data_IF_871133906465
#
_entry.id   IF_871133906465
#
_cell.length_a   1.000
_cell.length_b   1.000
_cell.length_c   1.000
_cell.angle_alpha   90.00
_cell.angle_beta   90.00
_cell.angle_gamma   90.00
#
_symmetry.space_group_name_H-M   'P 1'
#
loop_
_entity.id
_entity.type
_entity.pdbx_description
1 polymer ?
#
# COMPACT_ATOMS: atom_id res chain seq x y z
N UNK A 1 12.70 -20.76 7.93
CA UNK A 1 13.03 -20.78 6.18
C UNK A 1 14.09 -19.84 6.40
N UNK A 2 15.35 -19.69 5.77
CA UNK A 2 15.97 -18.97 5.61
C UNK A 2 16.30 -17.94 4.46
N UNK A 3 15.58 -16.93 4.62
CA UNK A 3 15.65 -15.91 3.77
C UNK A 3 17.11 -15.71 3.06
N UNK A 4 17.74 -16.33 1.68
CA UNK A 4 18.89 -16.20 0.76
C UNK A 4 18.79 -14.83 0.46
N UNK A 5 19.25 -13.89 0.92
CA UNK A 5 19.35 -13.15 -0.12
C UNK A 5 20.70 -13.23 -1.12
N UNK A 6 19.98 -13.77 -2.45
CA UNK A 6 21.43 -14.12 -3.00
C UNK A 6 21.40 -12.39 -3.62
N UNK A 7 22.83 -11.71 -3.19
CA UNK A 7 23.26 -10.89 -4.10
C UNK A 7 24.15 -11.33 -5.04
N UNK A 8 23.55 -12.11 -6.10
CA UNK A 8 24.42 -12.66 -7.13
C UNK A 8 24.98 -11.25 -8.07
N UNK A 9 25.60 -11.00 -8.15
CA UNK A 9 26.31 -10.26 -8.71
C UNK A 9 26.44 -10.86 -9.92
N UNK A 10 25.22 -11.66 -11.21
CA UNK A 10 25.50 -12.03 -12.35
C UNK A 10 26.75 -11.79 -13.13
N UNK A 11 27.44 -10.13 -12.78
CA UNK A 11 28.24 -9.74 -13.59
C UNK A 11 29.99 -10.43 -12.81
N UNK A 12 29.90 -11.77 -12.55
CA UNK A 12 31.49 -11.87 -11.63
C UNK A 12 31.42 -13.22 -12.21
N UNK A 13 30.46 -13.49 -12.31
CA UNK A 13 30.49 -15.78 -12.99
C UNK A 13 30.03 -15.50 -14.58
N UNK A 14 29.88 -14.41 -15.12
CA UNK A 14 30.19 -14.08 -17.19
C UNK A 14 31.42 -13.47 -16.99
N UNK A 15 32.20 -13.13 -16.33
CA UNK A 15 33.33 -12.62 -16.36
C UNK A 15 34.59 -13.31 -16.90
N UNK A 16 34.35 -14.80 -17.07
CA UNK A 16 35.10 -15.76 -17.74
C UNK A 16 34.85 -16.07 -19.10
N UNK A 17 35.38 -15.31 -20.04
CA UNK A 17 35.50 -15.86 -21.51
C UNK A 17 34.83 -15.64 -22.59
N UNK A 18 33.76 -14.09 -22.38
CA UNK A 18 32.87 -14.05 -23.49
C UNK A 18 33.64 -12.56 -23.73
N UNK A 19 33.97 -12.60 -25.61
CA UNK A 19 34.98 -11.19 -25.92
C UNK A 19 34.08 -10.13 -25.57
N UNK A 20 34.26 -9.11 -25.78
CA UNK A 20 33.47 -7.90 -25.24
C UNK A 20 32.82 -7.29 -26.15
N UNK A 21 32.23 -7.67 -27.18
CA UNK A 21 31.88 -7.39 -28.59
C UNK A 21 30.58 -8.07 -29.41
N UNK A 22 30.11 -9.11 -28.51
CA UNK A 22 29.41 -9.65 -29.37
C UNK A 22 27.82 -9.46 -28.78
N UNK A 23 26.65 -8.99 -28.63
CA UNK A 23 25.30 -8.74 -28.15
C UNK A 23 25.01 -9.98 -28.38
N UNK A 24 25.04 -10.53 -26.71
CA UNK A 24 24.17 -12.26 -26.59
C UNK A 24 23.16 -12.37 -27.67
N UNK A 25 22.91 -13.00 -28.60
CA UNK A 25 21.82 -13.46 -29.45
C UNK A 25 20.89 -13.55 -28.44
N UNK A 26 19.67 -13.25 -28.60
CA UNK A 26 18.20 -14.08 -27.70
C UNK A 26 18.63 -15.48 -27.41
N UNK A 27 19.09 -16.16 -28.74
CA UNK A 27 18.83 -17.41 -28.68
C UNK A 27 20.53 -18.08 -27.61
N UNK A 28 21.36 -17.35 -27.24
CA UNK A 28 22.19 -17.57 -26.01
C UNK A 28 21.42 -17.15 -24.70
N UNK A 29 20.59 -16.69 -24.46
CA UNK A 29 20.01 -16.29 -23.25
C UNK A 29 19.08 -17.27 -22.86
N UNK A 30 18.25 -17.54 -23.73
CA UNK A 30 17.08 -19.14 -23.81
C UNK A 30 17.84 -20.35 -23.43
N UNK A 31 19.11 -20.15 -24.48
CA UNK A 31 20.03 -21.75 -23.52
C UNK A 31 20.56 -21.72 -22.52
N UNK A 32 21.10 -20.13 -21.58
CA UNK A 32 21.17 -20.75 -20.50
C UNK A 32 20.00 -20.68 -19.40
N UNK A 33 18.99 -20.04 -19.79
CA UNK A 33 17.95 -20.14 -18.93
C UNK A 33 17.27 -21.64 -19.12
N UNK A 34 17.08 -22.58 -20.37
CA UNK A 34 16.76 -23.84 -20.57
C UNK A 34 18.21 -25.13 -19.55
N UNK A 35 19.27 -24.31 -20.05
CA UNK A 35 20.64 -25.00 -19.20
C UNK A 35 20.04 -25.15 -17.26
N UNK A 36 19.65 -24.14 -16.83
CA UNK A 36 19.32 -23.95 -15.65
C UNK A 36 18.40 -24.92 -15.66
N UNK A 37 17.18 -25.10 -15.96
CA UNK A 37 16.37 -25.34 -15.45
C UNK A 37 16.47 -26.63 -15.46
N UNK A 38 16.84 -27.47 -16.78
CA UNK A 38 17.75 -29.00 -16.58
C UNK A 38 18.40 -29.12 -15.61
N UNK A 39 19.09 -28.52 -14.99
CA UNK A 39 20.07 -28.31 -13.97
C UNK A 39 19.36 -28.68 -12.64
N UNK A 40 18.73 -28.17 -12.73
CA UNK A 40 17.56 -28.00 -11.12
C UNK A 40 16.85 -29.07 -11.07
N UNK A 41 15.89 -29.62 -12.43
CA UNK A 41 15.85 -30.96 -12.60
C UNK A 41 16.63 -31.80 -12.30
N UNK A 42 17.68 -32.23 -12.83
CA UNK A 42 18.57 -33.00 -12.59
C UNK A 42 19.18 -33.34 -11.03
N UNK A 43 19.41 -32.11 -10.06
CA UNK A 43 19.58 -31.98 -8.42
C UNK A 43 18.06 -32.35 -8.27
N UNK A 44 16.70 -32.44 -8.65
CA UNK A 44 15.70 -32.46 -7.91
C UNK A 44 15.18 -31.00 -6.66
N UNK A 45 15.72 -29.78 -7.69
CA UNK A 45 15.43 -28.97 -6.72
C UNK A 45 14.47 -27.84 -7.57
N UNK A 46 14.34 -26.59 -6.80
CA UNK A 46 13.65 -25.39 -7.88
C UNK A 46 14.16 -24.23 -7.50
N UNK A 47 14.23 -23.08 -8.19
CA UNK A 47 14.68 -22.09 -8.42
C UNK A 47 13.52 -20.86 -8.21
N UNK A 48 13.43 -20.47 -7.13
CA UNK A 48 11.96 -19.19 -7.32
C UNK A 48 12.87 -17.52 -7.67
N UNK A 49 12.16 -17.10 -8.39
CA UNK A 49 12.54 -16.04 -9.29
C UNK A 49 11.49 -14.99 -8.52
N UNK A 50 11.74 -13.84 -7.27
CA UNK A 50 10.38 -13.03 -6.94
C UNK A 50 10.98 -11.62 -7.18
N UNK A 51 10.41 -11.24 -8.45
CA UNK A 51 9.91 -10.18 -8.73
C UNK A 51 9.62 -8.62 -7.59
N UNK A 52 9.88 -7.74 -7.03
CA UNK A 52 8.86 -7.51 -5.99
C UNK A 52 9.46 -5.62 -6.14
N UNK A 53 8.61 -5.02 -5.82
CA UNK A 53 9.02 -3.43 -5.74
C UNK A 53 8.79 -3.07 -7.39
N UNK A 54 7.99 -3.37 -8.06
CA UNK A 54 7.64 -3.25 -9.16
C UNK A 54 6.92 -1.72 -9.50
N UNK A 55 6.25 -1.19 -8.88
CA UNK A 55 5.99 0.25 -8.82
C UNK A 55 7.03 1.34 -9.01
N UNK A 56 8.06 0.92 -7.88
CA UNK A 56 9.36 1.83 -8.14
C UNK A 56 9.47 2.24 -9.28
N UNK A 57 9.50 1.35 -10.51
CA UNK A 57 10.08 1.46 -11.78
C UNK A 57 9.52 2.99 -11.91
N UNK A 58 8.13 3.04 -11.42
CA UNK A 58 7.58 4.68 -11.60
C UNK A 58 8.12 5.72 -10.91
N UNK A 59 8.94 5.69 -9.84
CA UNK A 59 9.86 6.71 -9.09
C UNK A 59 10.70 7.52 -10.08
N UNK A 60 11.37 6.36 -10.67
CA UNK A 60 12.91 7.72 -11.38
C UNK A 60 12.16 8.13 -12.63
N UNK A 61 11.21 8.39 -12.54
CA UNK A 61 10.80 10.28 -13.37
C UNK A 61 10.39 9.46 -14.65
N UNK A 62 10.24 7.99 -15.47
CA UNK A 62 10.03 7.37 -16.64
C UNK A 62 8.44 8.27 -16.50
N UNK A 63 7.37 8.67 -17.94
CA UNK A 63 6.23 8.51 -17.93
C UNK A 63 5.69 7.17 -17.78
N UNK A 64 4.05 7.61 -17.32
CA UNK A 64 3.62 6.29 -16.82
C UNK A 64 3.45 5.20 -18.04
N UNK A 65 2.79 5.98 -19.34
CA UNK A 65 3.13 4.97 -20.27
C UNK A 65 4.28 4.19 -20.03
N UNK A 66 5.45 4.60 -20.28
CA UNK A 66 6.66 3.75 -20.47
C UNK A 66 6.46 2.85 -19.33
N UNK A 67 6.44 2.96 -17.80
CA UNK A 67 6.34 1.99 -17.17
C UNK A 67 5.07 1.24 -17.29
N UNK A 68 4.09 1.40 -17.91
CA UNK A 68 3.34 0.59 -18.39
C UNK A 68 3.29 -0.61 -19.02
N UNK A 69 4.47 0.31 -20.71
CA UNK A 69 4.92 -0.98 -21.28
C UNK A 69 5.99 -1.77 -21.04
N UNK A 70 6.65 -1.44 -20.31
CA UNK A 70 7.94 -1.88 -19.38
C UNK A 70 6.77 -3.36 -18.46
N UNK A 71 6.10 -2.80 -17.99
CA UNK A 71 5.47 -3.94 -16.92
C UNK A 71 4.70 -4.89 -17.74
N UNK A 72 3.94 -4.55 -18.84
CA UNK A 72 3.23 -5.29 -20.12
C UNK A 72 4.56 -6.29 -20.67
N UNK A 73 5.46 -5.85 -21.03
CA UNK A 73 6.85 -6.58 -21.32
C UNK A 73 7.31 -7.67 -20.71
N UNK A 74 7.27 -7.69 -19.20
CA UNK A 74 7.80 -8.42 -18.07
C UNK A 74 6.76 -9.44 -18.12
N UNK A 75 5.22 -8.96 -18.08
CA UNK A 75 4.63 -9.87 -17.82
C UNK A 75 4.57 -10.95 -19.52
N UNK A 76 5.03 -10.63 -20.31
CA UNK A 76 4.93 -11.78 -21.62
C UNK A 76 6.25 -12.45 -21.66
N UNK A 77 7.54 -11.72 -21.28
CA UNK A 77 8.51 -12.43 -21.12
C UNK A 77 8.16 -13.50 -20.14
N UNK A 78 7.57 -13.44 -18.64
CA UNK A 78 7.27 -13.83 -17.85
C UNK A 78 6.39 -14.99 -18.65
N UNK A 79 5.41 -14.62 -19.43
CA UNK A 79 4.22 -16.14 -19.67
C UNK A 79 5.10 -17.37 -20.40
N UNK A 80 6.36 -16.39 -21.60
CA UNK A 80 6.91 -17.29 -22.15
C UNK A 80 8.02 -18.58 -21.29
N UNK A 81 8.38 -17.96 -19.76
CA UNK A 81 8.90 -18.61 -19.46
C UNK A 81 8.06 -19.70 -17.82
N UNK A 82 6.83 -19.49 -18.35
CA UNK A 82 6.06 -20.46 -17.51
C UNK A 82 6.33 -22.03 -18.08
N UNK A 83 6.74 -22.33 -19.23
CA UNK A 83 7.10 -23.37 -19.35
C UNK A 83 8.05 -24.51 -18.87
N UNK A 84 9.30 -23.57 -18.21
CA UNK A 84 10.32 -24.08 -17.46
C UNK A 84 9.45 -24.79 -16.36
N UNK A 85 10.16 -26.11 -16.15
CA UNK A 85 9.73 -26.95 -14.77
C UNK A 85 10.25 -26.54 -13.62
N UNK A 86 11.52 -26.07 -13.25
CA UNK A 86 12.12 -25.88 -12.32
C UNK A 86 12.11 -24.53 -11.62
N UNK A 87 12.29 -23.56 -13.02
CA UNK A 87 12.39 -22.41 -12.80
C UNK A 87 11.10 -21.36 -12.98
N UNK A 88 10.66 -21.20 -11.65
CA UNK A 88 9.22 -20.73 -11.16
C UNK A 88 9.56 -19.01 -11.04
N UNK A 89 8.53 -18.25 -11.90
CA UNK A 89 8.59 -16.74 -11.02
C UNK A 89 7.51 -16.36 -10.20
N UNK A 90 7.43 -15.34 -9.54
CA UNK A 90 6.21 -14.67 -8.59
C UNK A 90 6.60 -13.40 -9.02
N UNK A 91 5.93 -12.67 -9.26
CA UNK A 91 5.51 -11.23 -9.45
C UNK A 91 4.79 -10.45 -8.62
N UNK A 92 4.80 -9.51 -8.09
CA UNK A 92 4.33 -9.13 -6.92
C UNK A 92 3.90 -7.74 -7.03
N UNK A 93 2.76 -7.49 -7.46
CA UNK A 93 2.08 -5.95 -8.07
C UNK A 93 1.14 -5.76 -7.09
N UNK A 94 1.02 -4.43 -6.95
CA UNK A 94 -0.10 -3.90 -6.41
C UNK A 94 -1.34 -4.00 -7.25
N UNK A 95 -2.45 -3.76 -6.70
CA UNK A 95 -3.84 -4.36 -7.10
C UNK A 95 -3.74 -3.21 -8.46
N UNK A 96 -3.79 -1.95 -8.34
CA UNK A 96 -4.11 -0.71 -8.62
C UNK A 96 -3.56 -0.65 -10.00
N UNK A 97 -1.95 -0.68 -9.75
CA UNK A 97 -1.02 -1.18 -11.05
C UNK A 97 -1.49 -2.22 -11.98
N UNK A 98 -1.66 -3.32 -11.33
CA UNK A 98 -2.05 -4.69 -12.11
C UNK A 98 -3.31 -4.43 -13.00
N UNK A 99 -3.87 -3.70 -12.09
CA UNK A 99 -5.36 -3.31 -12.68
C UNK A 99 -5.47 -2.11 -14.44
N UNK A 100 -4.34 -1.83 -14.25
CA UNK A 100 -3.93 -0.17 -15.27
C UNK A 100 -3.18 -0.96 -16.56
N UNK A 101 -2.82 -2.19 -16.57
CA UNK A 101 -1.84 -2.70 -17.30
C UNK A 101 -2.57 -3.28 -18.51
N UNK A 102 -2.54 -2.99 -19.66
CA UNK A 102 -3.08 -3.15 -20.64
C UNK A 102 -2.97 -4.33 -21.86
N UNK A 103 -2.12 -5.41 -21.17
CA UNK A 103 -1.11 -6.45 -21.40
C UNK A 103 -2.50 -7.48 -22.24
N UNK A 104 -2.01 -8.00 -23.29
CA UNK A 104 -3.14 -8.25 -24.53
C UNK A 104 -3.87 -9.45 -23.75
N UNK A 105 -2.81 -10.80 -23.16
CA UNK A 105 -2.84 -11.98 -22.48
C UNK A 105 -3.36 -12.22 -21.49
N UNK A 106 -3.46 -10.93 -20.31
CA UNK A 106 -3.61 -11.08 -18.95
C UNK A 106 -4.68 -12.11 -18.40
N UNK A 107 -5.73 -12.51 -19.16
CA UNK A 107 -6.52 -13.56 -19.17
C UNK A 107 -5.66 -15.01 -18.44
N UNK A 108 -4.29 -15.54 -19.10
CA UNK A 108 -3.88 -16.07 -19.21
C UNK A 108 -2.93 -16.32 -17.50
N UNK A 109 -2.98 -15.06 -17.15
CA UNK A 109 -2.36 -15.08 -15.56
C UNK A 109 -3.16 -15.09 -14.67
N UNK A 110 -4.63 -14.50 -14.68
CA UNK A 110 -5.93 -15.33 -14.25
C UNK A 110 -6.56 -16.02 -12.98
N UNK A 111 -5.71 -17.54 -13.71
CA UNK A 111 -5.45 -18.42 -12.57
C UNK A 111 -4.59 -18.77 -12.12
N UNK A 112 -3.36 -18.13 -12.42
CA UNK A 112 -2.03 -17.95 -11.52
C UNK A 112 -1.91 -16.97 -10.30
N UNK A 113 -3.11 -16.13 -10.36
CA UNK A 113 -3.32 -14.70 -10.02
C UNK A 113 -3.71 -14.99 -7.99
N UNK A 114 -2.82 -14.68 -7.47
CA UNK A 114 -3.19 -14.75 -5.47
C UNK A 114 -3.54 -13.26 -5.32
N UNK A 115 -4.64 -12.59 -5.00
CA UNK A 115 -4.78 -11.48 -4.68
C UNK A 115 -4.60 -11.41 -2.87
N UNK A 116 -3.71 -10.92 -2.35
CA UNK A 116 -3.80 -10.67 -0.98
C UNK A 116 -4.52 -9.59 -0.12
N UNK A 117 -5.93 -9.73 0.02
CA UNK A 117 -6.90 -9.25 0.79
C UNK A 117 -6.67 -9.44 2.16
N UNK A 118 -6.73 -8.11 2.98
CA UNK A 118 -7.08 -8.01 4.27
C UNK A 118 -8.65 -7.53 4.20
N UNK A 119 -9.07 -8.72 5.53
CA UNK A 119 -10.35 -8.74 6.04
C UNK A 119 -9.86 -7.66 7.05
N UNK A 120 -10.99 -7.18 7.60
CA UNK A 120 -11.63 -6.22 9.02
C UNK A 120 -10.44 -6.97 9.84
N UNK A 121 -11.66 -8.43 9.72
CA UNK A 121 -11.46 -9.03 10.75
C UNK A 121 -9.34 -9.68 10.88
N UNK A 122 -8.95 -9.70 9.92
CA UNK A 122 -7.28 -10.35 9.64
C UNK A 122 -6.88 -8.71 10.52
N UNK A 123 -6.89 -7.89 10.22
CA UNK A 123 -5.98 -6.48 10.46
C UNK A 123 -6.31 -6.71 12.14
N UNK A 124 -7.86 -6.60 12.85
CA UNK A 124 -7.67 -6.68 14.10
C UNK A 124 -7.03 -7.87 14.60
N UNK A 125 -6.78 -9.19 14.45
CA UNK A 125 -6.05 -9.94 14.97
C UNK A 125 -4.49 -9.31 14.55
N UNK A 126 -4.05 -9.04 13.65
CA UNK A 126 -2.72 -8.73 13.20
C UNK A 126 -2.85 -7.76 14.63
N UNK A 127 -3.25 -7.01 14.30
CA UNK A 127 -3.35 -5.33 15.26
C UNK A 127 -2.65 -5.55 17.05
N UNK A 128 -3.84 -7.12 17.06
CA UNK A 128 -3.99 -7.42 18.78
C UNK A 128 -2.41 -8.39 18.77
N UNK A 129 -2.22 -9.17 17.63
CA UNK A 129 -0.89 -10.02 17.61
C UNK A 129 0.34 -8.98 18.40
N UNK A 130 0.34 -7.70 17.71
CA UNK A 130 1.52 -7.06 18.05
C UNK A 130 1.02 -5.96 19.11
N UNK A 131 0.22 -6.04 19.81
CA UNK A 131 -0.06 -5.66 21.04
C UNK A 131 0.08 -6.13 22.13
N UNK A 132 -0.16 -7.67 22.07
CA UNK A 132 0.05 -8.66 23.00
C UNK A 132 1.16 -8.62 23.80
N UNK A 133 2.47 -8.21 23.50
CA UNK A 133 3.64 -8.08 24.60
C UNK A 133 3.38 -7.08 25.48
N UNK A 134 2.87 -6.03 25.21
CA UNK A 134 2.83 -4.76 25.72
C UNK A 134 1.79 -4.97 26.99
N UNK A 135 0.72 -6.52 27.03
CA UNK A 135 -0.09 -6.57 28.01
C UNK A 135 0.38 -6.83 29.50
N UNK A 136 -0.05 -6.44 30.49
CA UNK A 136 0.73 -6.61 31.91
C UNK A 136 0.96 -7.99 32.10
N UNK A 137 -0.79 -8.36 31.64
CA UNK A 137 -1.40 -9.97 31.89
C UNK A 137 -0.67 -10.82 31.21
N UNK A 138 -0.14 -10.60 29.84
CA UNK A 138 0.68 -11.19 29.60
C UNK A 138 1.69 -12.49 29.68
N UNK A 139 1.46 -13.56 30.09
CA UNK A 139 2.54 -14.72 30.82
C UNK A 139 2.84 -15.50 29.03
N UNK A 140 3.02 -14.96 28.18
CA UNK A 140 3.50 -15.99 27.01
C UNK A 140 2.34 -17.23 26.34
N UNK A 141 1.68 -17.84 27.07
CA UNK A 141 0.52 -18.02 26.57
C UNK A 141 -0.32 -17.27 25.70
N UNK A 142 -0.19 -17.45 24.41
CA UNK A 142 -1.60 -17.06 23.14
C UNK A 142 -2.11 -17.75 23.29
N UNK A 143 -3.59 -17.62 23.67
CA UNK A 143 -5.09 -18.61 23.78
C UNK A 143 -5.89 -17.70 23.00
N UNK A 144 -5.77 -18.27 21.53
CA UNK A 144 -6.87 -17.97 20.61
C UNK A 144 -8.35 -18.15 20.95
N UNK A 145 -9.44 -17.14 20.60
CA UNK A 145 -8.84 -15.85 19.64
C UNK A 145 -8.43 -14.52 20.62
N UNK A 146 -7.45 -14.18 20.10
CA UNK A 146 -7.41 -12.86 20.06
C UNK A 146 -8.94 -11.71 19.96
N UNK A 147 -9.03 -11.46 21.16
CA UNK A 147 -10.59 -10.46 20.89
C UNK A 147 -9.89 -9.00 20.43
N UNK A 148 -10.55 -8.07 20.05
CA UNK A 148 -10.92 -7.12 19.96
C UNK A 148 -10.12 -6.30 21.43
N UNK A 149 -10.81 -6.69 22.27
CA UNK A 149 -11.13 -6.25 23.49
C UNK A 149 -9.39 -5.63 24.07
N UNK A 150 -8.29 -6.27 23.44
CA UNK A 150 -6.76 -5.99 23.91
C UNK A 150 -6.62 -4.61 22.91
N UNK A 151 -7.25 -4.33 21.98
CA UNK A 151 -6.98 -2.72 21.22
C UNK A 151 -7.31 -1.96 22.13
N UNK A 152 -8.54 -1.97 22.65
CA UNK A 152 -9.11 -1.29 23.64
C UNK A 152 -8.61 -0.74 25.29
N UNK A 153 -7.89 -1.76 25.20
CA UNK A 153 -7.05 -2.03 26.45
C UNK A 153 -5.55 -1.27 26.16
N UNK A 154 -5.11 -0.76 25.15
CA UNK A 154 -3.78 -0.43 24.79
C UNK A 154 -3.82 1.21 24.68
N UNK A 155 -5.41 1.80 23.91
CA UNK A 155 -5.33 2.69 23.66
C UNK A 155 -6.45 3.44 24.41
N UNK A 156 -6.59 5.25 24.57
CA UNK A 156 -6.92 5.41 25.13
C UNK A 156 -7.64 6.75 23.95
N UNK A 157 -8.78 6.15 23.64
CA UNK A 157 -9.56 6.85 22.29
C UNK A 157 -10.76 7.41 23.15
N UNK A 158 -10.41 8.99 22.84
CA UNK A 158 -11.15 9.75 23.46
C UNK A 158 -12.49 10.06 23.52
N UNK A 159 -13.47 9.44 22.89
CA UNK A 159 -15.05 9.56 22.63
C UNK A 159 -15.57 7.91 23.58
N UNK A 160 -16.34 8.70 25.08
CA UNK A 160 -16.66 7.79 25.70
C UNK A 160 -18.16 7.30 25.41
N UNK A 161 -18.73 7.34 23.98
CA UNK A 161 -19.71 7.46 23.43
C UNK A 161 -19.65 5.93 22.30
N UNK A 162 -18.31 5.95 22.09
CA UNK A 162 -17.26 4.59 20.82
C UNK A 162 -16.36 3.87 21.94
N UNK A 163 -16.66 2.79 22.78
CA UNK A 163 -15.93 2.29 23.26
C UNK A 163 -14.82 1.22 22.48
N UNK A 164 -15.18 1.00 20.86
CA UNK A 164 -14.66 -0.03 20.31
C UNK A 164 -13.48 0.91 19.33
N UNK A 165 -12.27 1.12 19.96
CA UNK A 165 -11.29 1.77 19.65
C UNK A 165 -10.37 1.38 17.93
N UNK A 166 -10.68 -0.27 17.60
CA UNK A 166 -10.27 -0.91 16.59
C UNK A 166 -11.48 -0.22 15.68
N UNK A 167 -12.82 -0.17 15.86
CA UNK A 167 -13.45 -0.03 14.58
C UNK A 167 -13.18 1.77 14.17
N UNK A 168 -13.01 2.72 14.89
CA UNK A 168 -13.05 4.06 14.99
C UNK A 168 -11.54 3.89 13.48
N UNK A 169 -10.12 3.40 14.43
CA UNK A 169 -8.81 2.99 13.63
C UNK A 169 -9.09 2.92 12.66
N UNK A 170 -10.02 1.71 12.27
CA UNK A 170 -10.14 1.03 10.88
C UNK A 170 -11.36 2.07 9.98
N UNK A 171 -12.19 2.80 10.35
CA UNK A 171 -13.02 3.61 9.29
C UNK A 171 -12.08 5.01 8.92
N UNK A 172 -11.19 5.39 10.10
CA UNK A 172 -10.57 6.61 9.87
C UNK A 172 -9.25 6.04 8.87
N UNK A 173 -8.84 5.06 8.74
CA UNK A 173 -7.72 4.49 8.15
C UNK A 173 -8.19 3.73 6.90
N UNK A 174 -9.46 4.21 6.13
CA UNK A 174 -10.14 3.10 4.97
C UNK A 174 -9.94 4.61 4.06
N UNK A 175 -9.10 3.75 2.91
CA UNK A 175 -8.84 4.95 1.76
C UNK A 175 -10.27 4.89 0.71
N UNK A 176 -10.80 5.68 -0.30
CA UNK A 176 -11.67 6.01 -1.07
C UNK A 176 -12.19 4.49 -1.87
N UNK A 177 -11.32 3.35 -1.74
CA UNK A 177 -11.80 2.49 -2.21
C UNK A 177 -12.36 1.44 -0.84
N UNK A 178 -12.43 1.77 0.21
CA UNK A 178 -12.33 0.95 1.48
C UNK A 178 -11.92 0.11 1.94
N UNK A 179 -10.29 0.32 1.60
CA UNK A 179 -9.51 -0.61 1.86
C UNK A 179 -8.21 -0.13 3.30
N UNK A 180 -8.21 -0.62 3.69
CA UNK A 180 -7.06 -0.38 4.79
C UNK A 180 -5.70 -1.29 4.81
N UNK A 181 -4.44 -0.66 5.33
CA UNK A 181 -3.40 -1.52 4.72
C UNK A 181 -3.05 -1.60 6.16
N UNK A 182 -2.34 -2.68 6.15
CA UNK A 182 -1.69 -3.24 7.41
C UNK A 182 -0.61 -2.84 7.76
N UNK A 183 -0.11 -1.64 6.65
CA UNK A 183 1.31 -0.32 7.24
C UNK A 183 0.74 0.33 7.59
N UNK A 184 -0.43 1.04 7.75
CA UNK A 184 -0.42 2.21 8.25
C UNK A 184 -0.88 2.10 9.54
N UNK A 185 -1.70 0.97 9.52
CA UNK A 185 -1.85 0.50 11.35
C UNK A 185 -0.67 0.65 12.04
N UNK A 186 0.89 -0.24 11.48
CA UNK A 186 1.74 -0.60 11.75
C UNK A 186 2.33 0.54 12.30
N UNK A 187 2.66 1.77 10.95
CA UNK A 187 2.61 3.03 11.55
C UNK A 187 1.84 3.53 12.20
N UNK A 188 0.88 4.24 12.38
CA UNK A 188 0.40 4.68 13.65
C UNK A 188 0.29 4.07 15.13
N UNK A 189 0.60 2.58 15.12
CA UNK A 189 1.18 1.81 16.44
C UNK A 189 2.59 2.61 16.80
N UNK A 190 3.77 2.28 15.94
CA UNK A 190 4.75 3.03 16.41
C UNK A 190 4.79 4.75 15.97
N UNK A 191 3.91 5.54 15.98
CA UNK A 191 4.31 6.85 16.19
C UNK A 191 3.10 7.15 17.06
N UNK A 192 1.88 6.37 17.55
CA UNK A 192 1.45 6.40 19.05
C UNK A 192 2.76 6.16 20.27
N UNK A 193 2.96 4.63 20.41
CA UNK A 193 3.92 4.43 21.18
C UNK A 193 5.41 5.85 20.85
N UNK A 194 5.65 6.20 20.29
CA UNK A 194 6.70 7.63 20.07
C UNK A 194 6.51 8.92 20.62
N UNK A 195 5.32 9.10 20.69
CA UNK A 195 4.44 10.15 20.83
C UNK A 195 4.06 9.92 22.39
N UNK A 196 3.50 8.92 22.78
CA UNK A 196 3.57 8.53 24.01
C UNK A 196 4.55 8.49 25.21
N UNK A 197 5.77 7.94 24.76
CA UNK A 197 7.39 8.31 25.14
C UNK A 197 7.85 9.75 25.30
N UNK A 198 7.47 10.44 24.35
CA UNK A 198 8.27 12.01 24.54
C UNK A 198 6.86 12.74 25.54
N UNK A 199 5.75 12.60 25.98
CA UNK A 199 4.62 13.11 27.02
C UNK A 199 5.34 12.66 27.59
N UNK A 200 5.59 11.31 28.26
CA UNK A 200 5.89 11.34 29.60
C UNK A 200 7.21 11.03 29.93
N UNK A 201 8.27 11.58 28.87
CA UNK A 201 9.81 11.99 29.27
C UNK A 201 9.14 13.94 29.39
N UNK A 202 8.53 14.45 29.35
CA UNK A 202 8.22 15.65 29.53
C UNK A 202 7.52 16.12 30.90
N UNK A 203 6.69 15.18 31.19
CA UNK A 203 5.20 14.81 32.22
C UNK A 203 4.48 15.49 31.49
N UNK A 204 3.75 14.95 30.52
CA UNK A 204 2.58 15.70 29.93
C UNK A 204 1.49 14.69 29.61
N UNK A 205 0.35 14.49 29.78
CA UNK A 205 -0.43 13.79 29.13
C UNK A 205 -0.20 11.54 29.10
N UNK A 206 -0.14 11.88 30.52
CA UNK A 206 -0.50 10.52 30.99
C UNK A 206 -1.74 9.66 30.75
N UNK A 207 -1.55 8.79 30.42
CA UNK A 207 -2.98 7.66 29.88
C UNK A 207 -3.82 7.48 31.35
N UNK A 208 -5.07 7.92 30.50
CA UNK A 208 -6.13 7.58 31.87
C UNK A 208 -6.64 6.22 31.80
N UNK A 209 -7.47 5.50 33.02
CA UNK A 209 -8.22 4.22 33.18
C UNK A 209 -6.86 3.46 32.74
N UNK A 210 -5.53 3.12 33.12
CA UNK A 210 -5.14 2.08 32.76
C UNK A 210 -4.75 1.40 31.16
N UNK A 211 -4.91 2.80 30.38
CA UNK A 211 -4.28 2.45 28.69
C UNK A 211 -3.04 2.90 29.35
N UNK A 212 -2.36 2.53 28.06
CA UNK A 212 -1.12 3.01 28.14
C UNK A 212 -0.75 3.85 26.60
N UNK A 213 -1.52 4.19 25.58
CA UNK A 213 -1.56 5.12 24.89
C UNK A 213 -2.72 5.94 25.04
N UNK A 214 -1.99 7.19 25.59
CA UNK A 214 -2.81 8.63 26.00
C UNK A 214 -3.59 9.01 24.80
N UNK A 215 -4.98 9.70 24.63
CA UNK A 215 -5.68 10.16 23.65
C UNK A 215 -4.93 11.31 22.98
N UNK A 216 -3.73 12.60 23.48
CA UNK A 216 -3.40 12.62 22.70
C UNK A 216 -1.74 12.52 22.13
N UNK A 217 -1.45 11.27 22.49
CA UNK A 217 -0.10 10.34 21.31
C UNK A 217 -1.21 10.01 20.53
N UNK A 218 -2.58 9.50 20.49
CA UNK A 218 -3.16 8.82 19.32
C UNK A 218 -3.62 10.14 18.49
N UNK A 219 -3.91 10.76 18.79
CA UNK A 219 -3.91 11.95 17.57
C UNK A 219 -2.76 12.65 17.17
N UNK A 220 -1.44 12.50 17.42
CA UNK A 220 -0.59 12.98 17.63
C UNK A 220 0.12 11.66 15.90
N UNK A 221 -0.14 10.63 16.95
CA UNK A 221 -0.11 9.49 15.28
C UNK A 221 -0.64 9.30 14.66
N UNK A 222 -2.34 9.52 14.21
CA UNK A 222 -2.75 10.17 13.22
C UNK A 222 -2.87 10.91 12.21
N UNK A 223 -1.83 12.19 12.82
CA UNK A 223 -1.61 13.38 12.09
C UNK A 223 -0.07 12.98 11.45
N UNK A 224 0.57 12.15 12.16
CA UNK A 224 1.88 11.59 11.60
C UNK A 224 2.11 10.47 10.22
N UNK A 225 0.33 9.43 10.70
CA UNK A 225 0.17 8.19 9.61
C UNK A 225 0.03 9.30 8.37
N UNK A 226 -0.98 10.03 8.53
CA UNK A 226 -1.63 10.61 7.21
C UNK A 226 -0.47 11.85 6.68
N UNK A 227 0.70 12.36 7.07
CA UNK A 227 1.53 12.71 6.59
C UNK A 227 2.45 11.10 5.54
N UNK A 228 2.43 10.33 6.00
CA UNK A 228 3.27 9.10 5.66
C UNK A 228 2.39 8.86 4.65
N UNK A 229 1.11 8.65 4.84
CA UNK A 229 0.29 7.70 3.91
C UNK A 229 0.15 8.57 2.35
N UNK A 230 -0.10 10.31 2.68
CA UNK A 230 0.39 11.48 1.57
C UNK A 230 1.73 11.26 0.84
N UNK A 231 2.51 10.76 1.43
CA UNK A 231 4.11 11.36 0.91
C UNK A 231 4.40 9.93 0.28
N UNK A 232 3.94 8.36 0.75
CA UNK A 232 3.49 7.10 0.09
C UNK A 232 2.93 7.07 -1.12
N UNK A 233 2.37 7.87 -1.23
CA UNK A 233 0.65 8.48 -2.24
C UNK A 233 1.63 8.93 -3.40
N UNK A 234 2.00 10.14 -3.08
CA UNK A 234 2.46 11.00 -4.10
C UNK A 234 4.32 10.46 -4.22
N UNK A 235 4.91 9.44 -3.82
CA UNK A 235 6.14 9.13 -4.26
C UNK A 235 5.48 8.67 -5.45
N UNK A 236 4.58 7.93 -5.35
CA UNK A 236 3.82 6.90 -6.59
C UNK A 236 3.31 7.68 -7.69
N UNK A 237 2.03 8.28 -7.17
CA UNK A 237 1.71 8.79 -8.23
C UNK A 237 2.14 10.73 -8.12
N UNK A 238 3.15 10.64 -8.77
CA UNK A 238 3.61 12.05 -8.73
C UNK A 238 2.76 13.06 -9.50
N UNK A 239 1.86 12.83 -10.73
CA UNK A 239 0.81 13.03 -11.40
C UNK A 239 -0.01 14.12 -10.65
N UNK A 240 -0.51 13.78 -9.22
CA UNK A 240 -1.28 13.85 -8.31
C UNK A 240 -1.12 15.42 -7.43
N UNK A 241 0.31 15.46 -7.10
CA UNK A 241 0.89 16.85 -6.99
C UNK A 241 0.36 17.96 -6.60
N UNK A 242 0.26 18.31 -7.83
CA UNK A 242 -0.42 19.68 -7.77
C UNK A 242 -2.03 19.69 -7.68
N UNK A 243 -2.67 18.35 -8.09
CA UNK A 243 -3.97 18.02 -7.80
C UNK A 243 -4.14 18.20 -6.12
N UNK A 244 -3.40 17.90 -5.17
CA UNK A 244 -3.36 17.89 -4.03
C UNK A 244 -2.89 19.11 -3.04
N UNK A 245 -2.17 19.86 -3.99
CA UNK A 245 -1.66 21.21 -3.68
C UNK A 245 -2.68 22.20 -3.42
N UNK A 246 -4.05 22.07 -4.88
CA UNK A 246 -4.92 22.40 -4.91
C UNK A 246 -6.30 22.47 -3.65
N UNK A 247 -6.21 21.20 -3.57
CA UNK A 247 -7.39 20.51 -2.68
C UNK A 247 -6.32 21.20 -0.67
N UNK A 248 -5.79 21.47 -0.95
CA UNK A 248 -5.10 21.95 0.65
C UNK A 248 -5.80 23.00 0.84
N UNK A 249 -6.13 22.87 2.32
CA UNK A 249 -6.60 23.98 3.06
C UNK A 249 -8.04 24.01 2.55
N UNK A 250 -8.93 23.21 2.16
CA UNK A 250 -10.15 23.18 1.63
C UNK A 250 -11.20 22.78 2.98
N UNK A 251 -12.15 23.92 2.71
CA UNK A 251 -13.19 24.20 4.33
C UNK A 251 -13.88 22.56 4.27
N UNK A 252 -14.13 21.57 3.30
CA UNK A 252 -15.11 20.74 3.39
C UNK A 252 -14.08 19.64 2.49
N UNK A 253 -14.24 18.34 3.09
CA UNK A 253 -14.04 16.79 3.20
C UNK A 253 -14.48 16.00 1.50
N UNK A 254 -16.06 16.98 2.18
CA UNK A 254 -16.79 16.45 0.79
C UNK A 254 -17.19 17.58 0.13
N UNK A 255 -17.90 17.16 -1.09
CA UNK A 255 -17.72 17.61 -2.49
C UNK A 255 -18.60 17.05 -3.33
N UNK A 256 -19.59 17.94 -4.09
CA UNK A 256 -20.06 18.01 -5.43
C UNK A 256 -19.21 17.93 -6.35
N UNK A 257 -19.47 17.25 -7.39
CA UNK A 257 -18.63 17.25 -8.89
C UNK A 257 -18.26 18.50 -9.31
N UNK A 258 -19.52 19.73 -9.05
CA UNK A 258 -18.99 21.04 -9.44
C UNK A 258 -17.83 21.58 -8.74
N UNK A 259 -17.81 21.39 -7.49
CA UNK A 259 -17.19 21.69 -6.13
C UNK A 259 -15.62 21.37 -6.75
N UNK A 260 -15.49 19.82 -6.85
CA UNK A 260 -14.72 19.24 -7.02
C UNK A 260 -13.70 19.44 -8.30
N UNK A 261 -14.24 19.73 -9.27
CA UNK A 261 -14.29 20.48 -10.34
C UNK A 261 -13.62 21.98 -10.32
N UNK A 262 -14.16 22.27 -9.15
CA UNK A 262 -14.06 24.03 -9.12
C UNK A 262 -12.96 23.64 -8.46
N UNK A 263 -12.05 22.96 -7.36
CA UNK A 263 -11.40 23.15 -6.84
C UNK A 263 -9.88 22.36 -6.93
N UNK A 264 -10.23 21.41 -8.05
CA UNK A 264 -9.16 20.66 -9.04
C UNK A 264 -8.86 22.25 -10.32
N UNK A 265 -9.52 23.38 -10.19
CA UNK A 265 -8.87 24.41 -11.60
C UNK A 265 -9.57 23.82 -12.78
N UNK A 266 -10.33 22.75 -12.90
CA UNK A 266 -10.73 22.70 -13.89
C UNK A 266 -11.98 22.57 -14.09
N UNK A 267 -11.63 23.61 -15.84
CA UNK A 267 -12.97 24.33 -16.38
C UNK A 267 -13.65 23.40 -17.35
N UNK A 268 -13.00 22.38 -18.38
CA UNK A 268 -13.63 21.49 -18.51
C UNK A 268 -14.24 20.42 -18.05
N UNK A 269 -15.62 20.04 -17.99
CA UNK A 269 -15.62 18.93 -17.82
C UNK A 269 -15.73 17.49 -17.87
N UNK A 270 -15.01 17.60 -19.10
CA UNK A 270 -14.11 15.87 -19.45
C UNK A 270 -12.99 16.39 -18.45
N UNK A 271 -11.85 16.95 -18.95
CA UNK A 271 -10.75 16.84 -17.74
C UNK A 271 -10.75 16.97 -16.47
N UNK A 272 -12.04 17.11 -16.11
CA UNK A 272 -12.12 17.16 -14.23
C UNK A 272 -13.11 15.99 -14.43
N UNK A 273 -13.84 15.23 -15.42
CA UNK A 273 -13.97 14.00 -15.61
C UNK A 273 -12.98 12.92 -15.06
N UNK A 274 -12.01 12.49 -16.48
CA UNK A 274 -10.96 12.31 -16.03
C UNK A 274 -9.86 11.99 -14.70
N UNK A 275 -9.58 13.64 -14.34
CA UNK A 275 -8.85 13.29 -13.16
C UNK A 275 -9.74 13.02 -11.87
N UNK A 276 -10.74 12.98 -11.36
CA UNK A 276 -11.94 12.31 -10.80
C UNK A 276 -11.80 10.97 -10.93
N UNK A 277 -12.24 10.41 -12.41
CA UNK A 277 -12.06 8.96 -12.08
C UNK A 277 -10.77 8.54 -11.84
N UNK A 278 -9.52 8.95 -12.15
CA UNK A 278 -8.03 8.49 -11.56
C UNK A 278 -8.11 8.45 -10.03
N UNK A 279 -8.41 9.63 -9.42
CA UNK A 279 -8.52 9.82 -8.42
C UNK A 279 -9.35 8.54 -7.29
N UNK A 280 -10.64 8.48 -8.04
CA UNK A 280 -11.41 7.31 -7.68
C UNK A 280 -10.60 6.13 -7.89
N UNK A 281 -10.11 5.94 -8.80
CA UNK A 281 -9.50 4.32 -8.94
C UNK A 281 -8.35 4.15 -8.44
N UNK A 282 -7.56 5.06 -7.99
CA UNK A 282 -6.47 4.93 -6.75
C UNK A 282 -6.53 4.99 -5.03
N UNK A 283 -8.09 5.69 -4.90
CA UNK A 283 -8.58 5.39 -3.82
C UNK A 283 -8.27 6.58 -3.04
N UNK A 284 -7.81 7.69 -3.68
CA UNK A 284 -7.84 8.89 -3.18
C UNK A 284 -9.29 10.05 -2.85
N UNK A 285 -10.28 9.21 -3.50
CA UNK A 285 -11.39 9.97 -3.11
C UNK A 285 -12.13 8.42 -3.51
N UNK A 286 -13.53 8.90 -2.60
CA UNK A 286 -14.67 7.79 -2.18
C UNK A 286 -15.88 8.77 -2.72
N UNK A 287 -16.50 7.57 -3.49
CA UNK A 287 -18.07 7.97 -3.91
C UNK A 287 -18.84 7.41 -2.62
N UNK A 288 -19.36 8.71 -2.80
CA UNK A 288 -20.59 8.41 -1.49
C UNK A 288 -22.23 8.34 -1.71
N UNK A 289 -22.62 8.00 -3.45
CA UNK A 289 -23.62 7.85 -3.54
C UNK A 289 -24.02 7.00 -4.14
N UNK A 290 -23.34 5.58 -3.99
CA UNK A 290 -23.17 4.33 -4.88
C UNK A 290 -23.43 4.29 -6.24
N UNK A 291 -23.60 5.42 -7.09
CA UNK A 291 -23.30 5.80 -8.52
C UNK A 291 -21.63 5.17 -9.12
N UNK A 292 -22.15 4.98 -10.20
CA UNK A 292 -20.56 5.00 -11.26
C UNK A 292 -19.89 6.44 -10.96
N UNK A 293 -18.26 6.36 -11.15
CA UNK A 293 -17.77 7.39 -10.85
C UNK A 293 -18.11 8.71 -11.79
N UNK A 294 -18.68 8.13 -12.55
CA UNK A 294 -18.84 8.91 -13.82
C UNK A 294 -20.34 9.68 -13.71
N UNK A 295 -21.12 8.86 -13.41
CA UNK A 295 -22.59 9.55 -12.60
C UNK A 295 -22.71 10.04 -11.17
N UNK A 296 -21.66 10.09 -10.61
CA UNK A 296 -21.70 10.41 -9.43
C UNK A 296 -21.96 11.86 -8.92
N UNK A 297 -22.71 12.29 -7.93
CA UNK A 297 -22.49 13.90 -7.93
C UNK A 297 -22.09 14.12 -6.32
N UNK A 298 -21.65 13.10 -5.48
CA UNK A 298 -20.97 13.17 -3.84
C UNK A 298 -19.49 12.17 -3.93
N UNK A 299 -18.55 13.27 -3.84
CA UNK A 299 -17.24 12.61 -2.99
C UNK A 299 -16.99 13.00 -1.80
N UNK A 300 -15.97 12.12 -1.37
CA UNK A 300 -15.30 12.50 -0.14
C UNK A 300 -13.79 12.22 -0.42
N UNK A 301 -13.08 12.87 0.59
CA UNK A 301 -11.91 12.73 0.41
C UNK A 301 -11.68 11.90 1.80
N UNK A 302 -10.79 11.11 1.87
CA UNK A 302 -10.83 9.89 2.70
C UNK A 302 -10.06 10.46 3.79
N UNK A 303 -10.30 10.19 5.55
CA UNK A 303 -9.75 10.90 6.46
C UNK A 303 -8.17 11.19 6.49
N UNK A 304 -7.22 10.76 6.17
CA UNK A 304 -5.87 10.46 6.76
C UNK A 304 -5.51 11.32 5.64
N UNK A 305 -6.11 11.18 4.12
CA UNK A 305 -5.64 12.29 3.01
C UNK A 305 -6.47 13.49 3.63
N UNK A 306 -7.17 13.69 3.58
CA UNK A 306 -7.79 15.13 4.48
C UNK A 306 -7.06 15.52 5.40
N UNK A 307 -6.64 14.61 5.97
CA UNK A 307 -5.76 15.56 7.81
C UNK A 307 -4.70 15.71 7.19
N UNK A 308 -4.18 14.95 6.26
CA UNK A 308 -2.61 15.70 5.77
C UNK A 308 -2.82 17.03 4.81
N UNK A 309 -4.33 17.04 4.36
CA UNK A 309 -3.66 18.17 3.49
C UNK A 309 -4.52 19.85 4.39
N UNK A 310 -4.87 19.10 5.44
CA UNK A 310 -5.39 19.87 6.48
C UNK A 310 -6.87 20.65 6.30
N UNK A 311 -7.56 19.78 5.25
CA UNK A 311 -9.27 20.20 5.28
C UNK A 311 -9.95 19.70 6.05
N UNK A 312 -11.13 20.58 6.14
CA UNK A 312 -12.34 20.51 7.11
C UNK A 312 -12.27 21.33 8.21
N UNK A 313 -10.71 22.21 8.31
CA UNK A 313 -10.11 23.08 9.30
C UNK A 313 -10.45 22.09 10.93
N UNK A 314 -9.63 22.57 12.09
CA UNK A 314 -9.36 22.02 13.31
C UNK A 314 -10.42 21.75 14.04
N UNK A 315 -11.45 21.51 13.46
CA UNK A 315 -12.57 20.79 14.20
C UNK A 315 -12.38 19.86 14.84
N UNK A 316 -11.40 19.63 15.71
CA UNK A 316 -11.29 18.99 17.10
C UNK A 316 -10.40 19.54 18.06
#
# INVERSE_FOLDING_TARGET
MRLLKFNVGFGDYLKTEVPPQSPLAVTEIDYVIYSADAWFESRGGDLWVCLDSLDEVSINGHAHDDVEDLLSNLMRAVAELLRLKRIRFKLFFRSDIYHALTYVNKDHFSALKLELQWSREDLAILLAHRLLPLHPEHNGAVTFPISKEWIDKVFEWGDKQSPESFEKLYEMFRDGNGDVLPRDLMIFCISAQRAQQNFNTQGIHSAANGKLIAHNACREAVRLTAASKLNDFLQVFQNFRDTYDLLKGSASDRFTRAQLSKALGKQDPLDAGLVIADLARVGAIKITDKKSVNQSDAFEIPHLYARALEIGGNNE
#
